data_IF_201385441426
#
_entry.id   IF_201385441426
#
_cell.length_a   1.000
_cell.length_b   1.000
_cell.length_c   1.000
_cell.angle_alpha   90.00
_cell.angle_beta   90.00
_cell.angle_gamma   90.00
#
_symmetry.space_group_name_H-M   'P 1'
#
loop_
_entity.id
_entity.type
_entity.pdbx_description
1 polymer ?
#
# COMPACT_ATOMS: atom_id res chain seq x y z
N UNK A 1 15.22 -18.19 -0.22
CA UNK A 1 14.33 -17.67 1.04
C UNK A 1 15.06 -16.49 1.37
N UNK A 2 14.63 -14.83 0.64
CA UNK A 2 15.59 -13.84 0.88
C UNK A 2 15.02 -12.45 1.32
N UNK A 3 15.05 -12.23 2.46
CA UNK A 3 14.58 -10.66 2.87
C UNK A 3 14.24 -9.58 1.95
N UNK A 4 13.36 -8.69 1.38
CA UNK A 4 13.13 -8.19 0.27
C UNK A 4 12.29 -6.49 1.14
N UNK A 5 11.62 -6.63 1.63
CA UNK A 5 10.83 -5.24 2.24
C UNK A 5 10.98 -6.02 3.93
N UNK A 6 10.67 -5.14 4.43
CA UNK A 6 10.05 -5.38 6.25
C UNK A 6 9.61 -3.73 6.95
N UNK A 7 8.35 -4.05 6.99
CA UNK A 7 7.85 -3.01 7.81
C UNK A 7 6.28 -3.64 8.63
N UNK A 8 5.89 -2.82 9.82
CA UNK A 8 4.65 -2.81 10.62
C UNK A 8 3.56 -2.94 9.63
N UNK A 9 3.40 -2.27 8.51
CA UNK A 9 2.06 -2.16 8.04
C UNK A 9 1.68 -3.76 7.03
N UNK A 10 1.21 -4.77 7.84
CA UNK A 10 0.66 -6.04 7.04
C UNK A 10 -0.06 -5.64 5.86
N UNK A 11 -1.16 -4.24 5.50
CA UNK A 11 -2.03 -4.65 4.55
C UNK A 11 -1.00 -3.66 3.55
N UNK A 12 -0.20 -3.17 3.22
CA UNK A 12 0.68 -2.94 2.30
C UNK A 12 1.94 -4.39 2.43
N UNK A 13 2.09 -5.05 2.85
CA UNK A 13 2.92 -6.26 3.00
C UNK A 13 2.23 -7.33 1.79
N UNK A 14 1.02 -7.38 2.37
CA UNK A 14 -0.19 -8.14 1.43
C UNK A 14 -0.26 -8.06 0.07
N UNK A 15 -0.48 -6.65 -0.04
CA UNK A 15 -0.31 -6.03 -1.51
C UNK A 15 0.71 -6.24 -2.44
N UNK A 16 1.75 -5.55 -1.41
CA UNK A 16 3.44 -5.83 -2.35
C UNK A 16 3.36 -7.24 -2.56
N UNK A 17 2.80 -8.22 -1.39
CA UNK A 17 2.80 -9.82 -1.87
C UNK A 17 2.08 -10.14 -3.32
N UNK A 18 1.08 -9.77 -3.11
CA UNK A 18 -0.06 -10.37 -4.51
C UNK A 18 0.31 -9.63 -5.78
N UNK A 19 1.08 -8.45 -5.93
CA UNK A 19 1.96 -8.06 -6.93
C UNK A 19 2.78 -8.49 -7.35
N UNK A 20 3.88 -9.65 -6.23
CA UNK A 20 5.50 -10.22 -6.65
C UNK A 20 4.31 -11.07 -7.54
N UNK A 21 3.21 -12.01 -6.52
CA UNK A 21 2.63 -13.55 -7.06
C UNK A 21 2.57 -13.37 -8.35
N UNK A 22 1.64 -11.79 -8.92
CA UNK A 22 0.86 -11.86 -10.05
C UNK A 22 1.91 -11.62 -11.12
N UNK A 23 3.01 -11.32 -10.88
CA UNK A 23 4.08 -11.03 -12.01
C UNK A 23 5.00 -12.51 -11.74
N UNK A 24 4.59 -13.68 -11.24
CA UNK A 24 4.81 -15.15 -11.03
C UNK A 24 5.94 -14.79 -9.96
N UNK A 25 6.43 -14.29 -9.29
CA UNK A 25 7.48 -14.34 -8.41
C UNK A 25 7.20 -15.10 -7.50
N UNK A 26 7.70 -16.10 -6.91
CA UNK A 26 7.00 -16.78 -5.58
C UNK A 26 7.60 -15.92 -4.23
N UNK A 27 6.59 -15.72 -3.54
CA UNK A 27 6.87 -15.01 -1.89
C UNK A 27 6.19 -15.81 -0.54
N UNK A 28 6.81 -15.19 0.21
CA UNK A 28 6.63 -15.84 1.68
C UNK A 28 6.58 -14.40 2.85
N UNK A 29 5.60 -13.92 3.12
CA UNK A 29 5.08 -13.38 4.42
C UNK A 29 5.88 -14.00 5.88
N UNK A 30 6.73 -13.42 6.22
CA UNK A 30 7.21 -14.11 7.96
C UNK A 30 6.51 -12.85 9.02
N UNK A 31 6.00 -13.29 9.54
CA UNK A 31 5.58 -13.08 10.97
C UNK A 31 4.32 -11.97 10.85
N UNK A 32 3.31 -12.62 9.81
CA UNK A 32 2.08 -11.89 9.34
C UNK A 32 0.95 -11.55 10.20
N UNK A 33 1.21 -12.57 11.26
CA UNK A 33 0.13 -12.62 12.46
C UNK A 33 0.94 -11.89 13.83
N UNK A 34 2.33 -11.28 13.74
CA UNK A 34 2.42 -10.41 14.86
C UNK A 34 2.00 -9.33 14.96
N UNK A 35 0.49 -9.83 15.59
CA UNK A 35 -0.61 -8.77 16.19
C UNK A 35 -0.29 -7.86 17.31
N UNK A 36 0.25 -7.20 17.80
CA UNK A 36 0.00 -6.63 18.93
C UNK A 36 0.55 -6.94 19.92
N UNK A 37 2.11 -6.91 20.02
CA UNK A 37 2.95 -6.48 21.00
C UNK A 37 3.73 -5.17 20.82
N UNK A 38 3.23 -5.05 21.64
CA UNK A 38 3.01 -3.33 22.19
C UNK A 38 4.98 -2.30 21.93
N UNK A 39 5.44 -3.79 22.18
CA UNK A 39 7.29 -3.40 22.54
C UNK A 39 7.28 -3.93 20.85
N UNK A 40 7.84 -3.22 19.81
CA UNK A 40 8.24 -2.99 18.68
C UNK A 40 9.97 -3.84 19.02
N UNK A 41 9.72 -5.27 18.87
CA UNK A 41 10.60 -6.30 18.82
C UNK A 41 11.26 -6.37 17.71
N UNK A 42 12.23 -6.32 17.60
CA UNK A 42 12.68 -6.21 15.43
C UNK A 42 12.14 -7.91 14.79
N UNK A 43 12.31 -8.39 15.61
CA UNK A 43 12.05 -10.01 15.25
C UNK A 43 10.69 -10.60 15.63
N UNK A 44 9.35 -9.44 15.42
CA UNK A 44 8.20 -9.70 15.00
C UNK A 44 7.78 -8.78 14.31
N UNK A 45 8.40 -8.16 13.16
CA UNK A 45 8.21 -7.59 12.27
C UNK A 45 7.71 -7.94 11.25
N UNK A 46 6.68 -7.61 10.59
CA UNK A 46 6.11 -8.53 9.26
C UNK A 46 7.59 -8.07 8.30
N UNK A 47 7.70 -9.42 7.49
CA UNK A 47 8.62 -9.05 6.16
C UNK A 47 8.05 -10.17 5.40
N UNK A 48 8.13 -9.65 4.04
CA UNK A 48 7.85 -10.00 2.78
C UNK A 48 9.31 -10.96 2.33
N UNK A 49 9.50 -11.67 1.66
CA UNK A 49 10.91 -12.97 1.55
C UNK A 49 10.29 -13.53 0.23
N UNK A 50 11.24 -13.43 -0.97
CA UNK A 50 11.15 -14.14 -2.19
C UNK A 50 11.63 -15.36 -1.52
N UNK A 51 11.47 -16.80 -2.75
CA UNK A 51 11.51 -17.82 -2.65
C UNK A 51 13.26 -18.45 -3.38
N UNK A 52 13.42 -17.56 -4.42
CA UNK A 52 13.96 -17.57 -5.34
C UNK A 52 15.54 -15.99 -5.50
N UNK A 53 16.43 -16.46 -5.66
CA UNK A 53 17.60 -15.25 -5.66
C UNK A 53 17.38 -14.22 -7.09
N UNK A 54 17.13 -15.02 -8.62
CA UNK A 54 17.27 -14.34 -9.39
C UNK A 54 15.98 -13.62 -9.43
N UNK A 55 14.96 -14.15 -8.92
CA UNK A 55 13.74 -12.58 -9.17
C UNK A 55 14.27 -11.40 -7.81
N UNK A 56 15.26 -11.19 -7.06
CA UNK A 56 15.89 -10.34 -6.05
C UNK A 56 15.43 -8.94 -7.16
N UNK A 57 16.18 -8.33 -8.02
CA UNK A 57 16.04 -7.48 -8.62
C UNK A 57 14.50 -7.02 -8.98
N UNK A 58 14.16 -8.33 -9.61
CA UNK A 58 13.11 -7.78 -10.42
C UNK A 58 11.71 -7.53 -8.87
N UNK A 59 12.17 -8.30 -8.26
CA UNK A 59 11.04 -7.77 -6.93
C UNK A 59 11.05 -6.51 -6.35
N UNK A 60 12.47 -5.74 -6.50
CA UNK A 60 12.81 -5.14 -5.93
C UNK A 60 12.43 -3.72 -6.62
N UNK A 61 12.11 -3.93 -7.85
CA UNK A 61 12.05 -2.85 -9.04
C UNK A 61 10.53 -2.88 -9.08
N UNK A 62 9.87 -4.15 -8.95
CA UNK A 62 8.38 -4.21 -8.92
C UNK A 62 8.01 -3.37 -7.63
N UNK A 63 8.52 -3.26 -6.37
CA UNK A 63 7.88 -2.74 -5.34
C UNK A 63 8.36 -1.47 -5.18
N UNK A 64 9.45 -0.97 -5.90
CA UNK A 64 9.83 0.15 -6.07
C UNK A 64 9.06 1.22 -7.03
N UNK A 65 8.86 0.93 -7.65
CA UNK A 65 7.69 1.42 -8.95
C UNK A 65 6.33 1.47 -7.94
N UNK A 66 5.98 0.42 -7.76
CA UNK A 66 4.71 0.73 -6.71
C UNK A 66 4.59 1.61 -5.84
N UNK A 67 5.74 1.75 -4.93
CA UNK A 67 5.68 2.67 -3.79
C UNK A 67 6.19 4.13 -4.62
N UNK A 68 6.42 4.10 -5.90
CA UNK A 68 7.07 5.57 -6.60
C UNK A 68 5.29 6.14 -7.14
N UNK A 69 4.36 4.95 -7.56
CA UNK A 69 3.52 4.93 -8.56
C UNK A 69 2.29 4.99 -7.42
N UNK A 70 2.46 4.99 -6.44
CA UNK A 70 1.05 5.58 -5.27
C UNK A 70 1.50 7.14 -5.48
N UNK A 71 0.73 7.62 -6.17
CA UNK A 71 0.87 9.35 -5.39
C UNK A 71 1.00 9.61 -4.55
N UNK A 72 1.71 10.22 -3.70
CA UNK A 72 1.36 10.86 -2.37
C UNK A 72 -0.03 11.26 -2.09
N UNK A 73 -0.45 10.81 -1.69
CA UNK A 73 -2.73 10.74 -1.96
C UNK A 73 -2.35 12.71 -0.78
N UNK A 74 -2.27 13.39 -2.31
CA UNK A 74 -2.05 15.10 -2.47
C UNK A 74 -2.80 15.59 -3.58
N UNK A 75 -3.99 14.69 -3.90
CA UNK A 75 -4.78 15.67 -4.39
C UNK A 75 -5.51 16.30 -3.15
N UNK A 76 -5.12 17.60 -3.54
CA UNK A 76 -5.56 19.17 -2.02
C UNK A 76 -6.87 18.62 -2.01
N UNK A 77 -7.43 18.22 -0.30
CA UNK A 77 -8.74 18.50 0.01
C UNK A 77 -9.64 18.87 -0.32
N UNK A 78 -10.40 19.05 -0.83
CA UNK A 78 -11.84 19.44 -1.42
C UNK A 78 -12.81 19.96 -0.64
N UNK A 79 -13.50 21.03 -0.50
CA UNK A 79 -14.61 21.32 -0.13
C UNK A 79 -15.76 21.24 -0.68
N UNK A 80 -16.66 20.53 -0.49
CA UNK A 80 -18.02 20.09 -0.95
C UNK A 80 -19.03 21.17 -1.49
N UNK A 81 -19.23 21.54 -2.64
CA UNK A 81 -20.11 22.79 -2.74
C UNK A 81 -21.56 22.51 -2.35
N UNK A 82 -21.87 21.23 -2.19
CA UNK A 82 -23.25 20.88 -1.83
C UNK A 82 -23.60 20.94 0.06
N UNK A 83 -22.77 20.21 0.24
CA UNK A 83 -22.51 19.80 2.34
C UNK A 83 -21.53 20.63 3.00
N UNK A 84 -20.69 21.34 1.98
CA UNK A 84 -19.54 22.16 2.61
C UNK A 84 -18.51 21.42 3.71
N UNK A 85 -18.55 19.84 3.66
CA UNK A 85 -17.25 19.28 4.11
C UNK A 85 -16.58 19.08 3.42
N UNK A 86 -15.43 18.85 4.40
CA UNK A 86 -13.99 18.43 3.64
C UNK A 86 -13.75 16.99 3.02
N UNK A 87 -13.52 16.65 1.32
CA UNK A 87 -13.41 15.42 1.34
C UNK A 87 -11.87 15.01 0.45
N UNK A 88 -11.66 14.00 0.88
CA UNK A 88 -9.88 13.85 0.51
C UNK A 88 -9.61 14.00 -1.05
N UNK A 89 -8.90 14.60 -1.37
CA UNK A 89 -8.47 14.50 -3.10
C UNK A 89 -8.50 13.52 -3.94
N UNK A 90 -8.27 12.50 -2.66
CA UNK A 90 -8.25 11.04 -3.61
C UNK A 90 -9.25 10.08 -3.86
N UNK A 91 -10.86 10.84 -3.10
CA UNK A 91 -11.83 10.96 -3.59
C UNK A 91 -12.33 11.84 -4.93
N UNK A 92 -13.20 11.21 -5.88
CA UNK A 92 -13.80 12.46 -6.88
C UNK A 92 -15.10 12.89 -6.52
N UNK A 93 -15.58 11.87 -5.44
CA UNK A 93 -17.03 12.64 -4.99
C UNK A 93 -17.43 12.94 -3.36
N UNK A 94 -17.81 13.42 -3.14
CA UNK A 94 -18.14 13.58 -1.67
C UNK A 94 -18.37 12.72 -0.53
N UNK A 95 -17.51 12.74 0.20
CA UNK A 95 -17.29 11.30 1.02
C UNK A 95 -18.85 11.14 1.94
N UNK A 96 -19.38 12.76 2.01
CA UNK A 96 -20.65 13.00 2.65
C UNK A 96 -21.85 12.58 1.95
N UNK A 97 -22.15 13.68 1.05
CA UNK A 97 -23.29 13.38 0.49
C UNK A 97 -23.50 12.80 -1.14
N UNK A 98 -22.14 11.95 -1.54
CA UNK A 98 -21.57 11.89 -2.47
C UNK A 98 -22.05 12.86 -3.78
N UNK A 99 -22.22 14.08 -4.00
CA UNK A 99 -21.95 14.97 -4.75
C UNK A 99 -20.26 14.80 -5.56
N UNK A 100 -20.10 14.81 -6.72
CA UNK A 100 -19.13 15.01 -7.62
C UNK A 100 -18.66 16.62 -7.57
N UNK A 101 -17.70 16.45 -7.48
CA UNK A 101 -16.82 18.08 -8.01
C UNK A 101 -17.14 18.29 -9.41
N UNK A 102 -18.34 19.03 -9.46
CA UNK A 102 -18.68 19.40 -10.75
C UNK A 102 -17.73 19.48 -11.64
N UNK A 103 -17.98 18.92 -12.97
CA UNK A 103 -17.46 19.16 -14.32
C UNK A 103 -18.47 20.18 -15.04
N UNK A 104 -18.02 21.01 -14.88
CA UNK A 104 -18.51 22.25 -16.00
C UNK A 104 -18.85 22.19 -17.44
N UNK A 105 -19.83 21.53 -17.47
CA UNK A 105 -20.53 21.51 -19.13
C UNK A 105 -20.57 23.31 -19.43
#
# INVERSE_FOLDING_TARGET
MIEIFRRPDSALLGHLQGLLESAGIRTYLRNEYASSTTLAIPEVTPTLCILDEGDRERSVNLIREYLEDVPASSGEDWTCPDCRETSPGTFEVCWKCGASLGVAS
#
